data_IF_076490318865
#
_entry.id   IF_076490318865
#
_cell.length_a   1.000
_cell.length_b   1.000
_cell.length_c   1.000
_cell.angle_alpha   90.00
_cell.angle_beta   90.00
_cell.angle_gamma   90.00
#
_symmetry.space_group_name_H-M   'P 1'
#
loop_
_entity.id
_entity.type
_entity.pdbx_description
1 polymer ?
#
# COMPACT_ATOMS: atom_id res chain seq x y z
N UNK A 1 -15.03 -26.48 6.72
CA UNK A 1 -15.19 -24.91 7.46
C UNK A 1 -13.38 -24.86 6.97
N UNK A 2 -13.19 -23.21 6.61
CA UNK A 2 -11.44 -22.69 6.95
C UNK A 2 -10.96 -22.67 8.44
N UNK A 3 -10.12 -22.65 8.51
CA UNK A 3 -9.32 -22.24 9.78
C UNK A 3 -9.29 -20.36 9.97
N UNK A 4 -8.86 -19.70 8.82
CA UNK A 4 -9.41 -18.17 8.47
C UNK A 4 -10.34 -17.82 7.16
N UNK A 5 -11.23 -16.92 7.14
CA UNK A 5 -11.64 -16.24 5.79
C UNK A 5 -11.01 -14.49 6.30
N UNK A 6 -10.30 -14.68 4.56
CA UNK A 6 -9.94 -13.15 4.54
C UNK A 6 -11.03 -12.57 3.68
N UNK A 7 -11.40 -11.35 4.05
CA UNK A 7 -12.40 -10.01 3.05
C UNK A 7 -11.53 -9.00 2.84
N UNK A 8 -11.30 -9.29 1.17
CA UNK A 8 -10.65 -8.48 0.41
C UNK A 8 -10.00 -8.63 0.00
N UNK A 9 -9.19 -9.11 -1.67
CA UNK A 9 -8.23 -9.43 -2.17
C UNK A 9 -7.47 -8.61 -2.63
N UNK A 10 -7.20 -7.00 -2.01
CA UNK A 10 -6.39 -6.33 -1.99
C UNK A 10 -4.59 -7.06 -1.38
N UNK A 11 -4.13 -5.98 -1.74
CA UNK A 11 -2.54 -6.65 -1.24
C UNK A 11 -1.79 -6.71 0.58
N UNK A 12 -2.63 -6.29 0.95
CA UNK A 12 -2.59 -6.89 2.67
C UNK A 12 -3.54 -8.05 2.85
N UNK A 13 -4.77 -8.28 2.31
CA UNK A 13 -5.31 -9.61 1.97
C UNK A 13 -4.99 -10.84 1.30
N UNK A 14 -4.26 -10.47 0.41
CA UNK A 14 -3.31 -11.78 -0.84
C UNK A 14 -2.10 -11.79 0.44
N UNK A 15 -1.31 -11.10 0.83
CA UNK A 15 -0.32 -11.32 1.88
C UNK A 15 -0.19 -11.80 2.86
N UNK A 16 -1.59 -11.62 3.84
CA UNK A 16 -1.93 -12.23 5.01
C UNK A 16 -2.18 -13.75 4.39
N UNK A 17 -3.16 -13.99 3.44
CA UNK A 17 -3.84 -14.99 3.11
C UNK A 17 -2.30 -16.25 2.91
N UNK A 18 -0.93 -15.53 2.06
CA UNK A 18 0.15 -16.42 1.85
C UNK A 18 0.29 -16.78 3.38
N UNK A 19 0.60 -15.55 4.16
CA UNK A 19 1.63 -15.43 5.79
C UNK A 19 0.57 -16.41 6.45
N UNK A 20 -0.55 -16.94 6.27
CA UNK A 20 -1.28 -17.96 7.09
C UNK A 20 -1.43 -19.11 6.72
N UNK A 21 -1.65 -19.22 4.90
CA UNK A 21 -1.14 -20.54 4.24
C UNK A 21 -0.04 -21.59 4.56
N UNK A 22 1.28 -20.07 4.25
CA UNK A 22 2.85 -20.66 4.44
C UNK A 22 2.99 -21.30 5.77
N UNK A 23 1.96 -20.74 7.05
CA UNK A 23 2.07 -21.19 8.46
C UNK A 23 0.96 -22.91 8.85
N UNK A 24 0.28 -23.15 7.41
CA UNK A 24 0.01 -24.08 7.72
C UNK A 24 -1.48 -24.12 7.74
N UNK A 25 -2.38 -22.94 7.86
CA UNK A 25 -3.61 -22.61 8.10
C UNK A 25 -4.33 -22.70 6.51
N UNK A 26 -5.71 -23.47 6.51
CA UNK A 26 -6.47 -23.26 5.86
C UNK A 26 -6.96 -21.79 5.54
N UNK A 27 -6.95 -21.74 4.44
CA UNK A 27 -7.67 -20.38 4.52
C UNK A 27 -8.51 -19.93 3.03
N UNK A 28 -9.63 -19.22 3.33
CA UNK A 28 -10.76 -18.89 2.42
C UNK A 28 -10.47 -17.21 2.14
N UNK A 29 -10.08 -16.39 0.75
CA UNK A 29 -10.16 -15.16 0.66
C UNK A 29 -11.15 -14.84 -0.55
N UNK A 30 -12.22 -14.19 -0.19
CA UNK A 30 -13.34 -13.56 -0.76
C UNK A 30 -12.76 -12.10 -1.46
N UNK A 31 -13.01 -11.66 -2.65
CA UNK A 31 -12.91 -10.89 -3.41
C UNK A 31 -13.71 -10.46 -4.32
N UNK A 32 -14.42 -8.90 -4.34
CA UNK A 32 -15.77 -8.62 -4.75
C UNK A 32 -15.75 -8.27 -6.40
N UNK A 33 -14.26 -8.06 -6.53
CA UNK A 33 -13.92 -8.08 -8.10
C UNK A 33 -13.29 -8.97 -8.11
N UNK A 34 -12.00 -8.73 -9.21
CA UNK A 34 -10.53 -9.32 -9.06
C UNK A 34 -9.68 -8.79 -8.37
N UNK A 35 -8.90 -9.65 -7.76
CA UNK A 35 -7.73 -9.11 -6.61
C UNK A 35 -6.76 -8.63 -6.95
N UNK A 36 -6.31 -7.22 -6.42
CA UNK A 36 -5.63 -6.47 -6.64
C UNK A 36 -5.55 -5.32 -7.47
N UNK A 37 -6.86 -5.35 -8.09
CA UNK A 37 -7.33 -4.03 -8.74
C UNK A 37 -7.57 -2.82 -8.31
N UNK A 38 -8.28 -2.63 -6.96
CA UNK A 38 -8.07 -1.20 -6.43
C UNK A 38 -6.91 -0.25 -6.06
N UNK A 39 -7.02 -0.08 -4.70
CA UNK A 39 -5.91 0.95 -4.44
C UNK A 39 -4.21 0.21 -4.48
N UNK A 40 -4.30 -1.15 -4.41
CA UNK A 40 -3.47 -2.03 -4.64
C UNK A 40 -2.56 -2.25 -5.91
N UNK A 41 -3.65 -1.84 -7.40
CA UNK A 41 -2.86 -1.40 -8.27
C UNK A 41 -2.62 -0.43 -8.95
N UNK A 42 -3.59 0.49 -8.23
CA UNK A 42 -3.68 2.06 -8.68
C UNK A 42 -2.43 2.88 -7.70
N UNK A 43 -1.95 2.49 -6.73
CA UNK A 43 -0.19 3.29 -6.16
C UNK A 43 0.88 3.25 -6.97
N UNK A 44 1.78 4.43 -6.73
CA UNK A 44 2.63 4.16 -7.35
C UNK A 44 4.17 3.81 -7.62
N UNK A 45 3.52 2.64 -5.72
CA UNK A 45 4.48 1.76 -5.61
C UNK A 45 6.35 1.78 -5.03
N UNK A 46 6.28 2.99 -4.55
CA UNK A 46 7.41 3.45 -3.48
C UNK A 46 7.48 2.96 -2.37
N UNK A 47 8.69 2.02 -1.85
CA UNK A 47 8.29 1.21 -0.58
C UNK A 47 9.53 2.44 0.25
N UNK A 48 8.62 3.22 0.57
CA UNK A 48 9.27 4.33 1.63
C UNK A 48 7.93 5.12 2.22
N UNK A 49 7.38 5.84 3.40
CA UNK A 49 6.71 6.68 3.57
C UNK A 49 7.28 8.12 2.24
N UNK A 50 6.48 8.70 2.25
CA UNK A 50 6.96 9.75 1.65
C UNK A 50 7.26 11.16 2.69
N UNK A 51 8.55 11.88 2.64
CA UNK A 51 8.46 12.42 3.89
C UNK A 51 8.63 11.27 5.19
N UNK A 52 9.29 10.75 5.21
CA UNK A 52 9.72 9.55 6.25
C UNK A 52 9.69 10.63 8.01
N UNK A 53 10.23 11.34 8.15
CA UNK A 53 10.12 12.34 9.22
C UNK A 53 8.59 12.82 9.54
N UNK A 54 7.21 12.97 9.34
CA UNK A 54 6.13 13.67 9.43
C UNK A 54 5.19 12.53 9.81
N UNK A 55 5.67 11.19 9.74
CA UNK A 55 5.11 10.13 10.79
C UNK A 55 5.22 9.74 11.71
N UNK A 56 4.46 9.41 12.28
CA UNK A 56 4.50 8.74 13.69
C UNK A 56 5.44 7.68 13.68
N UNK A 57 6.12 7.30 14.98
CA UNK A 57 6.82 6.81 15.19
C UNK A 57 6.34 4.70 14.79
N UNK A 58 5.12 5.23 15.31
CA UNK A 58 4.06 3.46 14.89
C UNK A 58 4.16 3.33 13.03
N UNK A 59 3.97 4.41 12.39
CA UNK A 59 4.26 4.08 10.86
C UNK A 59 5.76 3.58 10.35
N UNK A 60 6.60 4.50 10.76
CA UNK A 60 8.23 3.95 10.87
C UNK A 60 8.58 2.31 10.93
N UNK A 61 8.03 2.24 12.35
CA UNK A 61 8.26 0.70 12.35
C UNK A 61 7.95 0.20 11.66
N UNK A 62 6.34 -0.26 11.32
CA UNK A 62 5.86 -0.88 10.34
C UNK A 62 6.90 -0.52 8.87
N UNK A 63 6.86 0.34 8.84
CA UNK A 63 7.72 0.75 7.35
C UNK A 63 9.23 -0.28 7.02
N UNK A 64 10.26 0.40 8.07
CA UNK A 64 11.73 -0.15 8.42
C UNK A 64 11.56 -1.78 8.50
N UNK A 65 10.27 -2.25 9.23
CA UNK A 65 10.46 -3.55 8.87
C UNK A 65 10.31 -4.56 7.75
N UNK A 66 8.93 -3.44 7.00
CA UNK A 66 8.65 -4.03 5.97
C UNK A 66 10.22 -3.68 4.61
N UNK A 67 10.54 -2.71 4.38
CA UNK A 67 11.60 -2.35 3.82
C UNK A 67 12.58 -3.53 3.83
N UNK A 68 12.90 -4.25 4.58
CA UNK A 68 13.92 -5.08 4.52
C UNK A 68 13.34 -6.58 4.11
N UNK A 69 12.25 -6.77 4.27
CA UNK A 69 11.45 -7.52 3.72
C UNK A 69 10.88 -8.05 2.25
N UNK A 70 11.01 -7.18 1.76
CA UNK A 70 10.82 -6.49 0.46
C UNK A 70 11.49 -7.48 -1.08
N UNK A 71 12.79 -7.59 -0.53
CA UNK A 71 14.04 -8.19 -1.07
C UNK A 71 13.91 -9.68 -1.10
N UNK A 72 13.38 -10.40 -0.44
CA UNK A 72 13.25 -11.76 0.14
C UNK A 72 12.24 -11.76 -0.59
N UNK A 73 10.41 -11.17 -0.24
CA UNK A 73 9.02 -11.51 -1.04
C UNK A 73 9.31 -11.14 -2.78
N UNK A 74 10.06 -10.19 -3.11
CA UNK A 74 9.85 -10.07 -4.53
C UNK A 74 10.88 -11.98 -5.07
N UNK A 75 11.78 -11.71 -4.46
CA UNK A 75 12.81 -12.79 -5.01
C UNK A 75 11.69 -14.48 -4.72
N UNK A 76 11.15 -14.49 -3.61
CA UNK A 76 9.93 -15.74 -3.42
C UNK A 76 9.27 -15.58 -4.65
N UNK A 77 8.06 -14.85 -4.28
CA UNK A 77 7.15 -14.47 -5.55
C UNK A 77 7.97 -14.80 -7.08
N UNK A 78 8.98 -14.18 -7.76
CA UNK A 78 9.92 -14.51 -8.85
C UNK A 78 10.11 -16.06 -8.90
N UNK A 79 10.26 -17.05 -8.11
CA UNK A 79 10.74 -18.04 -8.39
C UNK A 79 9.54 -19.26 -8.38
N UNK A 80 8.26 -18.53 -7.53
CA UNK A 80 7.16 -19.60 -6.99
C UNK A 80 6.31 -19.59 -8.42
N UNK A 81 6.14 -18.21 -9.40
CA UNK A 81 5.17 -18.00 -9.74
C UNK A 81 5.40 -17.19 -10.83
N UNK A 82 7.18 -17.44 -11.47
CA UNK A 82 7.83 -16.30 -12.81
C UNK A 82 7.30 -16.00 -13.11
N UNK A 83 7.21 -14.45 -12.45
CA UNK A 83 6.43 -13.24 -12.24
C UNK A 83 7.18 -12.26 -11.44
N UNK A 84 8.71 -11.49 -11.68
CA UNK A 84 9.03 -10.82 -11.26
C UNK A 84 8.61 -9.50 -10.92
N UNK A 85 8.08 -9.17 -9.41
CA UNK A 85 7.16 -7.78 -9.21
C UNK A 85 8.12 -6.33 -9.71
N UNK A 86 9.23 -6.60 -10.28
CA UNK A 86 10.36 -5.35 -10.48
C UNK A 86 10.76 -4.40 -9.39
N UNK A 87 11.25 -5.22 -8.55
CA UNK A 87 11.69 -4.35 -7.44
C UNK A 87 12.81 -3.49 -7.85
N UNK A 88 12.99 -2.60 -7.35
CA UNK A 88 14.24 -1.64 -8.09
C UNK A 88 14.51 -0.87 -6.83
N UNK A 89 15.95 -1.20 -6.52
CA UNK A 89 16.56 0.08 -5.33
C UNK A 89 17.45 0.46 -6.09
N UNK A 90 16.67 1.74 -6.54
CA UNK A 90 17.78 2.96 -6.96
C UNK A 90 17.81 4.39 -6.21
N UNK A 91 17.15 4.20 -5.25
CA UNK A 91 17.09 5.23 -4.14
C UNK A 91 15.90 6.44 -4.78
N UNK A 92 15.95 7.86 -3.87
CA UNK A 92 15.14 8.18 -4.09
C UNK A 92 15.53 10.05 -3.47
N UNK A 93 15.46 11.09 -4.87
CA UNK A 93 15.61 12.16 -4.35
C UNK A 93 14.25 13.11 -3.61
N UNK A 94 14.46 13.86 -2.41
CA UNK A 94 13.54 14.95 -2.29
C UNK A 94 14.12 16.06 -2.60
N UNK A 95 13.41 16.64 -3.53
CA UNK A 95 13.63 18.35 -3.52
C UNK A 95 13.07 19.03 -2.99
N UNK A 96 13.55 20.42 -3.07
CA UNK A 96 13.03 21.48 -2.34
C UNK A 96 11.78 21.16 -1.58
N UNK A 97 12.50 20.57 -0.12
CA UNK A 97 12.31 20.20 0.78
C UNK A 97 12.57 21.60 2.25
N UNK A 98 11.22 21.90 2.75
CA UNK A 98 11.40 23.28 3.75
C UNK A 98 11.79 22.38 4.65
N UNK A 99 11.67 21.66 5.03
CA UNK A 99 12.27 20.77 6.59
C UNK A 99 13.12 19.60 6.83
N UNK A 100 14.47 20.32 6.45
CA UNK A 100 15.44 19.34 5.91
C UNK A 100 15.41 19.02 7.59
N UNK A 101 16.43 20.01 8.00
CA UNK A 101 16.77 19.81 9.74
C UNK A 101 15.91 18.40 10.16
N UNK A 102 14.55 19.07 9.78
CA UNK A 102 13.79 17.26 10.74
C UNK A 102 14.03 16.12 9.77
N UNK A 103 14.00 16.41 8.69
CA UNK A 103 14.45 15.08 8.05
C UNK A 103 15.67 14.47 8.29
N UNK A 104 17.01 15.25 8.41
CA UNK A 104 18.54 14.41 8.84
C UNK A 104 17.85 14.22 10.84
N UNK A 105 17.39 15.07 11.26
CA UNK A 105 17.47 14.67 12.78
C UNK A 105 17.14 13.49 12.77
N UNK A 106 15.64 12.88 11.77
CA UNK A 106 15.08 11.82 12.00
C UNK A 106 15.94 10.54 11.49
N UNK A 107 16.84 10.66 10.36
CA UNK A 107 17.14 9.93 9.98
C UNK A 107 18.63 9.33 10.88
N UNK A 108 19.04 10.14 12.20
CA UNK A 108 19.84 9.78 12.93
C UNK A 108 19.22 9.06 13.74
N UNK A 109 18.30 9.64 14.19
CA UNK A 109 18.02 8.81 15.18
C UNK A 109 17.06 7.57 14.83
N UNK A 110 16.89 6.80 13.54
CA UNK A 110 16.17 6.21 13.21
C UNK A 110 17.06 5.28 12.29
N UNK A 111 18.42 5.88 12.18
CA UNK A 111 19.95 5.10 12.01
C UNK A 111 19.20 5.12 10.47
N UNK A 112 18.88 5.52 9.26
CA UNK A 112 18.66 5.65 8.00
C UNK A 112 19.32 6.76 6.70
N UNK A 113 19.52 5.75 6.09
CA UNK A 113 20.79 6.41 5.24
C UNK A 113 20.04 7.62 4.13
N UNK A 114 19.62 8.51 4.75
CA UNK A 114 19.57 9.81 4.14
C UNK A 114 20.45 10.96 4.28
N UNK A 115 20.58 11.55 3.24
CA UNK A 115 21.75 12.66 3.49
C UNK A 115 21.55 13.78 2.38
N UNK A 116 21.97 14.97 2.68
CA UNK A 116 21.89 16.30 1.73
C UNK A 116 23.02 15.99 0.93
N UNK A 117 22.44 16.25 -0.66
CA UNK A 117 23.39 16.66 -1.40
C UNK A 117 23.37 17.45 -2.02
N UNK A 118 24.54 18.17 -2.78
CA UNK A 118 24.48 19.52 -3.78
C UNK A 118 23.83 18.54 -5.04
N UNK A 119 23.58 20.43 -5.73
CA UNK A 119 22.73 19.69 -7.11
C UNK A 119 23.22 19.04 -8.20
N UNK A 120 24.77 19.04 -8.36
CA UNK A 120 25.15 18.16 -8.83
C UNK A 120 25.96 16.72 -9.45
N UNK A 121 25.14 16.30 -7.43
CA UNK A 121 24.88 15.01 -7.12
C UNK A 121 23.51 14.53 -8.18
N UNK A 122 22.81 15.39 -7.92
CA UNK A 122 21.47 15.16 -8.54
C UNK A 122 21.33 15.22 -9.74
N UNK A 123 21.97 16.22 -10.58
CA UNK A 123 22.14 16.73 -12.42
C UNK A 123 22.90 15.49 -12.90
N UNK A 124 24.24 14.91 -12.19
CA UNK A 124 24.85 13.64 -12.62
C UNK A 124 24.47 12.39 -12.85
N UNK A 125 23.10 12.35 -12.10
CA UNK A 125 22.51 10.91 -12.22
C UNK A 125 21.19 11.32 -12.45
N UNK A 126 20.16 12.48 -12.66
CA UNK A 126 19.29 12.72 -13.56
C UNK A 126 19.34 14.13 -14.34
N UNK A 127 19.84 13.51 -15.58
CA UNK A 127 20.51 14.55 -16.37
C UNK A 127 19.17 15.73 -16.98
N UNK A 128 18.23 15.00 -17.16
CA UNK A 128 16.90 15.55 -17.78
C UNK A 128 16.25 15.86 -16.52
N UNK A 129 16.37 16.12 -15.12
CA UNK A 129 15.88 17.01 -14.12
C UNK A 129 15.77 18.93 -14.80
N UNK A 130 14.79 18.96 -14.19
CA UNK A 130 14.78 20.54 -14.34
C UNK A 130 15.58 21.08 -13.74
N UNK A 131 16.24 21.94 -14.29
CA UNK A 131 17.54 23.21 -13.90
C UNK A 131 16.73 24.21 -12.89
N UNK A 132 17.68 24.86 -11.80
CA UNK A 132 17.90 25.78 -11.29
C UNK A 132 17.67 25.19 -9.67
N UNK A 133 17.80 24.06 -9.44
CA UNK A 133 17.77 23.76 -7.70
C UNK A 133 19.39 23.58 -7.21
N UNK A 134 19.81 23.86 -5.90
CA UNK A 134 20.76 24.01 -5.45
C UNK A 134 20.95 22.75 -4.35
N UNK A 135 20.06 22.23 -4.66
CA UNK A 135 19.99 20.76 -3.48
C UNK A 135 19.23 19.93 -3.30
N UNK A 136 19.45 19.27 -2.52
CA UNK A 136 18.27 17.72 -2.79
C UNK A 136 18.59 16.71 -1.41
N UNK A 137 17.74 16.39 -0.46
CA UNK A 137 17.78 15.24 -0.04
C UNK A 137 18.43 13.64 -0.98
N UNK A 138 18.93 13.15 -0.46
CA UNK A 138 19.07 11.58 -1.19
C UNK A 138 18.94 10.61 0.11
N UNK A 139 18.04 9.26 -0.37
CA UNK A 139 17.86 8.15 0.25
C UNK A 139 18.51 7.18 -0.39
N UNK A 140 19.69 6.46 -0.33
CA UNK A 140 19.90 5.79 -1.40
C UNK A 140 19.40 4.59 -1.52
N UNK A 141 18.89 3.76 -0.19
CA UNK A 141 18.02 2.23 0.09
C UNK A 141 16.62 2.44 -0.45
N UNK A 142 16.20 3.63 -0.70
CA UNK A 142 14.92 3.62 -0.91
C UNK A 142 14.69 2.67 -2.37
N UNK A 143 13.48 1.82 -2.65
CA UNK A 143 12.86 0.76 -3.50
C UNK A 143 12.00 1.34 -4.27
N UNK A 144 11.69 1.15 -5.42
CA UNK A 144 10.18 1.02 -5.93
C UNK A 144 10.05 -0.19 -6.52
N UNK A 145 8.94 -0.71 -6.70
CA UNK A 145 8.12 -1.98 -6.89
C UNK A 145 7.21 -1.89 -8.18
N UNK A 146 6.58 -2.15 -8.88
CA UNK A 146 5.47 -2.26 -10.18
C UNK A 146 4.45 -3.27 -9.53
N UNK A 147 3.32 -2.24 -8.89
CA UNK A 147 2.37 -2.61 -8.25
C UNK A 147 1.08 -3.72 -9.08
N UNK A 148 1.13 -3.70 -10.42
CA UNK A 148 0.35 -4.51 -10.52
C UNK A 148 0.92 -5.77 -11.05
N UNK A 149 2.49 -5.95 -11.42
CA UNK A 149 3.25 -6.90 -11.17
C UNK A 149 3.20 -7.58 -9.90
N UNK A 150 3.27 -6.68 -8.47
CA UNK A 150 3.34 -7.64 -7.76
C UNK A 150 2.07 -7.99 -7.27
N UNK A 151 1.13 -7.42 -7.44
CA UNK A 151 -0.49 -7.97 -7.22
C UNK A 151 -0.93 -9.47 -8.15
N UNK A 152 0.04 -9.60 -9.32
CA UNK A 152 -0.17 -10.48 -10.32
C UNK A 152 0.36 -12.08 -9.49
N UNK A 153 1.47 -11.44 -9.12
CA UNK A 153 2.77 -12.16 -8.61
C UNK A 153 1.92 -13.28 -7.31
N UNK A 154 1.61 -12.28 -6.06
CA UNK A 154 0.73 -12.14 -5.25
C UNK A 154 -0.50 -13.22 -5.59
N UNK A 155 -1.43 -12.85 -6.16
CA UNK A 155 -2.37 -13.94 -6.76
C UNK A 155 -2.71 -15.10 -7.30
N UNK A 156 -0.98 -15.08 -8.19
CA UNK A 156 -1.01 -16.33 -8.38
C UNK A 156 -0.06 -17.09 -7.47
N UNK A 157 0.74 -17.00 -6.57
CA UNK A 157 1.39 -17.41 -5.21
C UNK A 157 -0.14 -18.29 -4.49
N UNK A 158 -1.26 -17.15 -4.28
CA UNK A 158 -2.09 -17.73 -3.40
C UNK A 158 -2.58 -18.49 -4.04
N UNK A 159 -2.80 -18.71 -5.67
CA UNK A 159 -3.98 -19.46 -6.47
C UNK A 159 -3.10 -21.03 -6.51
N UNK A 160 -1.91 -21.02 -5.84
CA UNK A 160 -1.07 -22.16 -6.36
C UNK A 160 -1.29 -22.92 -5.04
N UNK A 161 -1.06 -22.26 -3.50
CA UNK A 161 -1.33 -23.24 -2.46
C UNK A 161 -2.80 -24.00 -2.15
N UNK A 162 -2.29 -25.01 -1.92
CA UNK A 162 -3.77 -26.10 -1.89
C UNK A 162 -4.14 -26.03 -0.83
N UNK A 163 -3.76 -25.20 0.36
CA UNK A 163 -4.52 -24.95 1.53
C UNK A 163 -5.57 -23.49 1.46
N UNK A 164 -5.38 -22.52 0.05
CA UNK A 164 -6.36 -21.68 -0.01
C UNK A 164 -7.13 -21.97 -1.03
N UNK A 165 -8.50 -21.55 -0.50
CA UNK A 165 -9.83 -21.25 -1.60
C UNK A 165 -9.94 -20.02 -1.85
N UNK A 166 -9.59 -19.60 -3.14
CA UNK A 166 -9.60 -17.95 -3.56
C UNK A 166 -10.89 -18.16 -4.48
N UNK A 167 -12.11 -17.30 -3.93
CA UNK A 167 -13.00 -16.59 -4.44
C UNK A 167 -13.11 -15.14 -4.88
N UNK A 168 -12.99 -15.10 -6.41
CA UNK A 168 -13.41 -13.93 -7.26
C UNK A 168 -15.03 -13.55 -7.67
N UNK A 169 -15.07 -11.86 -8.08
CA UNK A 169 -16.38 -11.80 -7.82
C UNK A 169 -17.50 -12.56 -7.47
N UNK A 170 -17.00 -12.28 -5.83
CA UNK A 170 -17.78 -12.73 -4.33
C UNK A 170 -17.76 -11.58 -3.23
N UNK A 171 -19.25 -10.84 -3.66
CA UNK A 171 -19.18 -9.40 -2.58
C UNK A 171 -19.78 -10.21 -1.49
N UNK A 172 -18.79 -9.47 -0.41
CA UNK A 172 -19.50 -9.67 1.45
C UNK A 172 -20.84 -8.59 1.24
N UNK A 173 -21.92 -9.06 1.54
CA UNK A 173 -23.00 -8.15 1.52
C UNK A 173 -23.13 -7.94 3.43
N UNK A 174 -23.16 -9.21 4.45
CA UNK A 174 -23.49 -8.86 5.84
C UNK A 174 -22.35 -10.23 6.26
N UNK A 175 -22.16 -9.90 7.19
CA UNK A 175 -21.53 -10.97 8.68
C UNK A 175 -22.51 -11.81 9.07
N UNK A 176 -22.54 -12.73 8.98
CA UNK A 176 -23.08 -14.31 9.78
C UNK A 176 -22.80 -13.63 11.49
N UNK A 177 -23.78 -13.79 12.62
CA UNK A 177 -23.26 -13.57 13.76
C UNK A 177 -24.17 -14.10 14.62
N UNK A 178 -23.59 -15.42 15.58
CA UNK A 178 -24.47 -15.73 16.75
C UNK A 178 -24.06 -15.20 18.10
N UNK A 179 -24.73 -14.20 18.71
CA UNK A 179 -24.79 -13.23 19.80
C UNK A 179 -23.28 -12.56 19.24
N UNK A 180 -22.99 -12.44 20.39
CA UNK A 180 -21.38 -11.69 20.00
C UNK A 180 -20.18 -12.62 19.31
N UNK A 181 -20.58 -13.61 18.38
CA UNK A 181 -19.65 -14.09 17.89
C UNK A 181 -20.23 -14.06 15.94
N UNK A 182 -18.97 -13.93 15.76
CA UNK A 182 -19.26 -13.87 14.15
C UNK A 182 -18.08 -15.05 13.79
N UNK A 183 -19.16 -15.89 12.24
CA UNK A 183 -19.07 -17.03 12.09
C UNK A 183 -18.70 -17.14 10.49
N UNK A 184 -18.69 -16.15 10.14
CA UNK A 184 -18.47 -15.36 8.56
C UNK A 184 -18.83 -14.26 8.15
N UNK A 185 -19.53 -14.56 6.93
CA UNK A 185 -20.28 -13.82 6.31
C UNK A 185 -21.10 -14.45 5.16
N UNK A 186 -21.87 -13.86 4.57
CA UNK A 186 -23.25 -13.85 3.59
C UNK A 186 -22.68 -13.53 2.61
N UNK A 187 -22.50 -13.73 1.22
CA UNK A 187 -22.47 -13.88 -0.28
C UNK A 187 -23.35 -13.85 -0.98
N UNK A 188 -23.80 -13.45 -1.88
CA UNK A 188 -25.26 -13.97 -2.86
C UNK A 188 -24.78 -15.11 -3.50
N UNK A 189 -23.88 -15.98 -3.23
CA UNK A 189 -23.30 -17.34 -3.19
C UNK A 189 -23.73 -18.35 -2.34
N UNK A 190 -24.28 -17.62 -0.67
CA UNK A 190 -24.34 -18.43 0.11
C UNK A 190 -23.26 -18.07 1.62
N UNK A 191 -23.95 -18.46 2.51
CA UNK A 191 -22.82 -18.09 3.67
C UNK A 191 -20.96 -18.88 3.28
N UNK A 192 -20.68 -18.42 4.17
CA UNK A 192 -18.94 -18.87 4.14
C UNK A 192 -18.31 -18.26 5.69
N UNK A 193 -18.62 -19.85 5.74
CA UNK A 193 -17.91 -19.96 7.52
C UNK A 193 -16.72 -20.31 7.57
N UNK A 194 -15.93 -19.49 8.80
CA UNK A 194 -14.34 -19.95 8.78
C UNK A 194 -14.07 -19.65 10.35
N UNK A 195 -13.25 -20.28 11.27
CA UNK A 195 -13.19 -20.25 12.73
C UNK A 195 -12.81 -18.75 13.08
N UNK A 196 -11.89 -18.05 11.97
CA UNK A 196 -11.69 -16.81 12.59
C UNK A 196 -11.86 -15.34 11.31
N UNK A 197 -12.43 -14.49 10.86
CA UNK A 197 -12.56 -13.79 9.77
C UNK A 197 -11.90 -12.43 10.15
N UNK A 198 -11.09 -12.37 8.68
CA UNK A 198 -10.40 -10.94 9.13
C UNK A 198 -10.96 -10.08 7.71
N UNK A 199 -10.64 -9.20 8.39
CA UNK A 199 -11.41 -7.81 7.62
C UNK A 199 -10.03 -6.78 7.02
N UNK A 200 -9.26 -7.39 5.53
CA UNK A 200 -8.61 -6.31 5.13
C UNK A 200 -9.71 -5.49 3.53
N UNK A 201 -10.71 -5.51 3.58
CA UNK A 201 -11.27 -4.57 2.76
C UNK A 201 -11.35 -2.96 2.19
N UNK A 202 -9.76 -2.67 2.65
CA UNK A 202 -9.08 -1.07 2.58
C UNK A 202 -9.87 -0.02 2.60
N UNK A 203 -10.73 0.90 1.53
CA UNK A 203 -11.21 1.79 1.70
C UNK A 203 -13.03 1.39 1.98
N UNK A 204 -13.37 0.43 2.21
CA UNK A 204 -14.77 -0.14 2.48
C UNK A 204 -14.68 -0.88 3.81
N UNK A 205 -13.46 -0.84 4.14
CA UNK A 205 -13.53 -1.90 5.78
C UNK A 205 -14.24 -0.87 6.87
N UNK A 206 -14.19 0.09 7.15
CA UNK A 206 -15.60 1.41 7.62
C UNK A 206 -17.34 0.71 7.11
N UNK A 207 -17.18 1.04 6.17
CA UNK A 207 -18.51 0.46 5.92
C UNK A 207 -19.29 -1.43 5.98
N UNK A 208 -18.35 -2.20 6.06
CA UNK A 208 -18.45 -3.32 6.00
C UNK A 208 -19.12 -3.51 7.72
N UNK A 209 -17.67 -2.83 8.73
CA UNK A 209 -17.68 -3.13 9.64
C UNK A 209 -19.19 -2.03 10.81
N UNK A 210 -19.81 -1.08 9.55
CA UNK A 210 -21.11 -0.57 9.89
C UNK A 210 -22.10 -1.44 10.41
N UNK A 211 -21.71 -2.72 9.34
CA UNK A 211 -23.28 -3.99 10.06
C UNK A 211 -23.01 -4.01 11.09
N UNK A 212 -21.67 -4.31 11.60
CA UNK A 212 -21.68 -4.77 13.68
C UNK A 212 -21.86 -3.45 14.23
N UNK A 213 -22.46 -2.13 13.90
CA UNK A 213 -22.67 -0.92 14.94
C UNK A 213 -21.19 -0.98 15.10
N UNK A 214 -20.30 -0.78 14.66
CA UNK A 214 -18.73 -0.80 14.65
C UNK A 214 -18.32 0.75 13.66
N UNK A 215 -18.24 1.83 14.24
CA UNK A 215 -17.65 2.91 13.56
C UNK A 215 -16.16 3.33 13.49
N UNK A 216 -15.49 2.10 12.38
CA UNK A 216 -14.35 2.95 12.16
C UNK A 216 -13.49 3.66 11.04
N UNK A 217 -13.02 4.48 11.59
CA UNK A 217 -12.73 5.63 10.86
C UNK A 217 -11.92 5.08 9.86
N UNK A 218 -11.80 4.49 9.13
CA UNK A 218 -11.51 4.13 7.14
C UNK A 218 -11.88 4.50 6.69
N UNK A 219 -11.18 5.91 5.88
CA UNK A 219 -12.34 6.35 4.87
C UNK A 219 -11.55 6.49 3.15
N UNK A 220 -12.75 6.41 2.17
CA UNK A 220 -11.70 6.63 0.89
C UNK A 220 -11.51 7.93 1.07
N UNK A 221 -10.24 7.98 0.46
CA UNK A 221 -9.06 9.65 -0.12
C UNK A 221 -8.66 9.02 -1.60
N UNK A 222 -8.97 9.56 -2.49
CA UNK A 222 -9.60 9.40 -3.88
C UNK A 222 -7.87 10.18 -4.27
N UNK A 223 -6.99 9.63 -5.58
CA UNK A 223 -6.21 10.50 -5.82
C UNK A 223 -6.18 9.28 -6.81
N UNK A 224 -5.44 10.31 -8.08
CA UNK A 224 -5.27 10.30 -9.59
C UNK A 224 -3.87 10.37 -9.97
N UNK A 225 -3.60 9.49 -11.03
CA UNK A 225 -2.14 9.19 -11.02
C UNK A 225 -2.24 9.38 -12.67
N UNK A 226 -1.22 9.58 -13.01
CA UNK A 226 -0.43 9.15 -15.03
C UNK A 226 0.68 8.30 -15.26
N UNK A 227 0.51 7.95 -15.88
CA UNK A 227 1.50 7.23 -17.09
C UNK A 227 2.10 7.67 -17.96
N UNK A 228 3.23 8.04 -18.50
CA UNK A 228 3.94 8.60 -19.69
C UNK A 228 4.17 7.46 -20.05
N UNK A 229 3.99 7.19 -21.89
CA UNK A 229 4.89 6.14 -22.50
C UNK A 229 6.57 6.95 -23.12
N UNK A 230 7.03 6.86 -22.19
CA UNK A 230 8.65 7.28 -22.25
C UNK A 230 9.68 6.34 -22.72
N UNK A 231 10.79 6.73 -22.87
CA UNK A 231 12.01 5.99 -23.11
C UNK A 231 12.63 5.52 -21.91
N UNK A 232 13.54 4.45 -21.63
CA UNK A 232 14.26 4.14 -20.78
C UNK A 232 15.22 4.98 -20.52
N UNK A 233 15.97 5.04 -19.43
CA UNK A 233 16.90 6.21 -18.64
C UNK A 233 16.57 7.40 -18.70
N UNK A 234 15.30 7.47 -19.03
CA UNK A 234 14.46 9.44 -19.23
C UNK A 234 15.08 10.16 -17.54
N UNK A 235 14.31 8.84 -16.57
CA UNK A 235 14.23 9.21 -15.37
C UNK A 235 14.91 7.87 -15.13
N UNK A 236 16.10 8.14 -13.95
CA UNK A 236 16.47 6.83 -12.80
C UNK A 236 16.03 6.59 -12.10
N UNK A 237 15.67 7.26 -11.24
CA UNK A 237 15.63 7.28 -9.94
C UNK A 237 13.87 7.76 -9.44
N UNK A 238 13.38 7.71 -8.20
CA UNK A 238 12.46 8.15 -7.69
C UNK A 238 12.56 9.60 -7.55
N UNK A 239 11.75 10.54 -8.09
CA UNK A 239 12.05 11.99 -7.42
C UNK A 239 10.63 12.60 -6.75
N UNK A 240 11.05 13.16 -5.76
CA UNK A 240 9.96 13.76 -4.99
C UNK A 240 10.30 14.74 -4.66
N UNK A 241 8.94 15.29 -5.26
CA UNK A 241 9.05 17.50 -5.23
C UNK A 241 7.65 18.04 -4.85
N UNK A 242 7.62 19.24 -3.94
CA UNK A 242 6.77 19.56 -3.40
C UNK A 242 5.48 18.31 -3.35
N UNK A 243 5.16 17.40 -2.55
CA UNK A 243 4.34 16.63 -2.56
C UNK A 243 3.81 15.22 -3.53
N UNK A 244 4.12 15.41 -4.86
CA UNK A 244 4.14 14.79 -5.90
C UNK A 244 5.79 14.07 -6.53
N UNK A 245 5.21 13.35 -6.95
CA UNK A 245 6.62 12.12 -7.63
C UNK A 245 6.45 11.69 -8.91
N UNK A 246 7.74 11.61 -9.28
CA UNK A 246 8.00 10.99 -10.59
C UNK A 246 8.72 9.48 -10.37
N UNK A 247 8.71 8.74 -10.82
CA UNK A 247 8.43 6.96 -10.44
C UNK A 247 8.84 6.57 -11.96
N UNK A 248 10.18 6.25 -12.11
CA UNK A 248 10.09 5.36 -13.62
C UNK A 248 9.98 3.89 -13.23
N UNK A 249 10.06 3.12 -14.57
CA UNK A 249 9.96 1.76 -14.59
C UNK A 249 11.03 1.20 -15.74
N UNK A 250 11.22 0.06 -15.67
CA UNK A 250 12.32 -0.77 -16.62
C UNK A 250 12.58 -0.63 -18.03
N UNK A 251 10.63 -0.63 -18.32
CA UNK A 251 10.29 -0.50 -19.88
C UNK A 251 10.34 1.08 -20.47
N UNK A 252 10.53 2.20 -19.65
CA UNK A 252 10.66 3.48 -20.37
C UNK A 252 9.35 4.38 -19.61
N UNK A 253 8.56 3.15 -18.99
CA UNK A 253 7.12 4.09 -18.57
C UNK A 253 7.81 4.99 -17.52
N UNK A 254 7.16 5.79 -17.28
CA UNK A 254 7.23 7.10 -16.16
C UNK A 254 5.82 7.34 -15.75
N UNK A 255 5.37 6.93 -14.17
CA UNK A 255 4.67 7.47 -13.70
C UNK A 255 4.60 8.48 -13.01
N UNK A 256 3.57 9.15 -12.89
CA UNK A 256 3.48 10.46 -12.24
C UNK A 256 1.93 10.76 -11.08
N UNK A 257 2.36 10.69 -9.77
CA UNK A 257 1.36 11.09 -8.91
C UNK A 257 1.61 11.80 -7.73
N UNK A 258 1.31 11.97 -7.15
CA UNK A 258 -0.54 12.25 -7.15
C UNK A 258 -1.38 13.24 -6.65
N UNK A 259 -2.91 13.56 -6.56
CA UNK A 259 -3.79 14.46 -6.21
C UNK A 259 -4.33 13.82 -5.25
N UNK A 260 -4.68 13.87 -4.24
CA UNK A 260 -5.84 13.85 -3.04
C UNK A 260 -6.71 14.55 -2.79
N UNK A 261 -7.88 13.70 -2.95
CA UNK A 261 -9.38 14.22 -3.34
C UNK A 261 -10.63 13.82 -2.09
N UNK A 262 -11.30 14.13 -1.19
CA UNK A 262 -12.04 13.74 -0.19
C UNK A 262 -13.40 13.92 -1.25
N UNK A 263 -13.67 12.70 -1.95
CA UNK A 263 -14.74 12.78 -2.55
C UNK A 263 -15.66 11.43 -2.77
N UNK A 264 -15.44 10.90 -1.45
CA UNK A 264 -16.27 9.55 -0.65
C UNK A 264 -15.68 8.11 -1.69
N UNK A 265 -16.38 7.64 -2.62
CA UNK A 265 -15.79 6.51 -3.29
C UNK A 265 -15.68 7.00 -4.73
N UNK A 266 -16.14 8.15 -5.01
CA UNK A 266 -15.93 8.55 -6.75
C UNK A 266 -14.56 8.39 -6.95
N UNK A 267 -14.75 7.64 -8.21
CA UNK A 267 -13.47 7.15 -8.94
C UNK A 267 -12.95 7.59 -9.93
N UNK A 268 -13.95 8.72 -10.88
CA UNK A 268 -13.78 9.52 -11.40
C UNK A 268 -12.68 10.36 -11.81
N UNK A 269 -11.72 10.59 -12.85
CA UNK A 269 -10.78 11.12 -13.21
C UNK A 269 -11.30 12.59 -14.06
N UNK A 270 -10.32 13.24 -13.47
CA UNK A 270 -10.96 14.95 -14.11
C UNK A 270 -9.89 15.63 -14.74
N UNK A 271 -10.29 16.28 -15.60
CA UNK A 271 -9.46 17.25 -16.71
C UNK A 271 -8.25 18.31 -16.14
N UNK A 272 -8.83 18.98 -14.85
CA UNK A 272 -7.97 19.76 -14.01
C UNK A 272 -6.84 18.60 -13.38
N UNK A 273 -7.09 17.51 -12.50
CA UNK A 273 -5.91 16.60 -12.11
C UNK A 273 -5.11 16.22 -13.30
N UNK A 274 -5.68 15.73 -14.37
CA UNK A 274 -4.53 15.61 -15.55
C UNK A 274 -3.69 16.79 -15.96
N UNK A 275 -4.69 18.04 -15.97
CA UNK A 275 -3.59 18.95 -16.45
C UNK A 275 -2.63 19.40 -15.75
N UNK A 276 -3.22 19.50 -14.16
CA UNK A 276 -2.39 19.61 -12.85
C UNK A 276 -0.68 18.32 -13.06
N UNK A 277 -1.01 17.18 -12.75
CA UNK A 277 -0.40 16.30 -13.27
C UNK A 277 0.68 16.44 -14.35
N UNK A 278 0.00 16.46 -15.33
CA UNK A 278 0.83 16.72 -16.44
C UNK A 278 2.30 17.46 -16.47
N UNK A 279 1.15 19.42 -15.55
CA UNK A 279 2.53 19.96 -15.44
C UNK A 279 3.56 19.88 -14.61
N UNK A 280 2.76 19.23 -13.52
CA UNK A 280 3.87 18.88 -12.73
C UNK A 280 5.03 17.83 -13.32
N UNK A 281 4.24 17.00 -13.83
CA UNK A 281 5.43 15.74 -14.56
C UNK A 281 6.79 16.54 -15.54
N UNK A 282 5.90 17.68 -16.20
CA UNK A 282 7.20 18.87 -17.23
C UNK A 282 7.65 19.31 -16.92
N UNK A 283 7.23 19.92 -15.35
CA UNK A 283 7.99 20.94 -14.26
C UNK A 283 9.09 20.22 -13.91
N UNK A 284 9.16 18.69 -13.38
CA UNK A 284 9.97 18.04 -12.72
C UNK A 284 11.07 17.56 -13.84
N UNK A 285 10.50 16.99 -15.34
CA UNK A 285 11.39 16.51 -16.05
C UNK A 285 10.88 17.34 -17.49
N UNK A 286 11.33 18.30 -18.20
CA UNK A 286 10.86 19.12 -19.26
C UNK A 286 10.79 18.37 -20.48
N UNK A 287 11.48 16.94 -20.55
CA UNK A 287 11.78 16.28 -22.03
C UNK A 287 10.19 15.48 -21.37
N UNK A 288 9.69 15.44 -20.61
CA UNK A 288 7.94 13.95 -20.52
C UNK A 288 7.69 15.51 -21.42
N UNK A 289 7.39 16.30 -22.25
CA UNK A 289 6.98 17.14 -23.49
C UNK A 289 6.65 16.28 -24.44
N UNK A 290 7.71 15.48 -24.52
CA UNK A 290 7.60 14.88 -25.97
C UNK A 290 7.31 13.58 -26.21
N UNK A 291 6.38 13.13 -24.66
CA UNK A 291 6.25 11.90 -24.88
C UNK A 291 4.55 12.26 -24.54
N UNK A 292 4.04 11.09 -25.19
CA UNK A 292 2.45 10.53 -24.81
C UNK A 292 2.17 10.38 -23.78
N UNK A 293 1.01 11.13 -22.48
CA UNK A 293 0.36 10.39 -21.82
C UNK A 293 0.15 8.67 -22.42
N UNK A 294 0.03 7.81 -21.80
CA UNK A 294 -0.63 6.60 -22.28
C UNK A 294 -1.63 6.27 -21.22
N UNK A 295 -1.81 6.68 -19.86
CA UNK A 295 -3.12 6.06 -19.00
C UNK A 295 -3.37 7.39 -17.91
N UNK A 296 -4.56 8.17 -17.32
CA UNK A 296 -4.71 8.17 -16.63
C UNK A 296 -5.55 7.36 -15.63
N UNK A 297 -5.77 7.60 -14.39
CA UNK A 297 -6.84 6.55 -13.13
C UNK A 297 -6.58 7.54 -12.44
N UNK A 298 -7.88 6.60 -10.93
CA UNK A 298 -7.79 6.76 -9.82
C UNK A 298 -8.16 6.20 -9.26
N UNK A 299 -7.26 6.00 -7.40
CA UNK A 299 -7.80 5.02 -6.61
C UNK A 299 -8.57 5.70 -5.63
N UNK A 300 -8.72 4.40 -4.22
CA UNK A 300 -9.27 4.78 -3.33
C UNK A 300 -8.41 4.13 -1.96
N UNK A 301 -7.36 5.59 -1.79
CA UNK A 301 -6.70 5.07 -0.85
C UNK A 301 -7.31 4.53 0.70
N UNK A 302 -7.67 3.90 1.36
CA UNK A 302 -7.79 3.46 2.97
C UNK A 302 -7.32 4.49 3.99
N UNK A 303 -8.05 5.54 3.67
CA UNK A 303 -7.31 6.60 4.91
C UNK A 303 -7.80 6.57 6.32
N UNK A 304 -6.70 6.69 7.04
CA UNK A 304 -6.88 6.16 8.48
C UNK A 304 -6.21 7.51 9.10
N UNK A 305 -6.63 8.15 10.79
CA UNK A 305 -6.40 8.67 10.99
C UNK A 305 -4.70 8.86 11.59
N UNK A 306 -4.22 9.58 11.25
CA UNK A 306 -2.48 10.14 11.43
C UNK A 306 -1.69 8.99 10.40
N UNK A 307 -2.51 8.15 9.77
CA UNK A 307 -2.16 7.35 8.49
C UNK A 307 -1.53 5.70 9.45
N UNK A 308 -2.11 5.86 10.84
CA UNK A 308 -1.85 4.54 11.54
C UNK A 308 -2.89 3.83 11.22
N UNK A 309 -2.08 2.31 10.73
CA UNK A 309 -3.48 1.55 10.20
C UNK A 309 -4.28 0.97 11.87
N UNK A 310 -5.40 -0.03 11.35
CA UNK A 310 -6.03 -0.50 12.29
C UNK A 310 -5.53 -2.33 12.32
N UNK A 311 -4.91 -2.38 13.01
CA UNK A 311 -4.18 -4.43 12.91
C UNK A 311 -4.86 -4.74 14.62
N UNK A 312 -5.54 -5.90 14.44
CA UNK A 312 -6.82 -6.49 15.28
C UNK A 312 -7.60 -6.80 15.72
N UNK A 313 -7.88 -7.14 16.84
CA UNK A 313 -8.95 -8.08 17.15
C UNK A 313 -10.46 -6.51 17.33
N UNK A 314 -11.91 -7.20 16.81
CA UNK A 314 -12.83 -5.93 17.00
C UNK A 314 -13.27 -5.83 18.05
N UNK A 315 -13.28 -4.94 18.87
CA UNK A 315 -14.17 -4.78 20.20
C UNK A 315 -15.67 -5.17 20.15
N UNK A 316 -15.94 -5.99 21.34
CA UNK A 316 -17.41 -6.22 21.50
C UNK A 316 -17.36 -7.62 20.66
N UNK A 317 -16.79 -8.19 19.86
CA UNK A 317 -17.10 -9.36 18.57
C UNK A 317 -16.00 -10.06 18.98
N UNK A 318 -16.13 -11.73 19.00
CA UNK A 318 -15.63 -12.65 19.17
C UNK A 318 -14.93 -13.46 17.33
N UNK A 319 -14.16 -14.09 17.18
CA UNK A 319 -13.93 -14.43 15.43
C UNK A 319 -13.83 -13.42 14.54
N UNK A 320 -13.66 -12.25 14.40
CA UNK A 320 -13.38 -11.33 13.80
C UNK A 320 -12.41 -9.89 14.42
N UNK A 321 -11.09 -10.02 13.05
CA UNK A 321 -10.55 -8.92 13.48
C UNK A 321 -10.10 -8.03 12.12
N UNK A 322 -9.13 -6.69 11.75
CA UNK A 322 -9.11 -6.14 11.20
C UNK A 322 -7.32 -5.68 10.50
N UNK A 323 -7.40 -5.85 9.81
CA UNK A 323 -6.73 -5.46 9.04
C UNK A 323 -6.64 -4.34 7.84
N UNK A 324 -6.56 -3.21 7.85
CA UNK A 324 -7.14 -2.25 7.12
C UNK A 324 -6.67 -0.70 7.71
N UNK A 325 -6.62 0.22 6.62
CA UNK A 325 -6.07 1.92 6.94
C UNK A 325 -5.02 2.24 6.76
N UNK A 326 -4.24 1.67 5.79
CA UNK A 326 -2.73 1.85 5.76
C UNK A 326 -2.54 3.10 5.21
N UNK A 327 -3.48 4.21 4.61
CA UNK A 327 -3.61 5.07 3.49
C UNK A 327 -2.69 5.20 2.55
N UNK A 328 -1.88 6.42 2.81
CA UNK A 328 -0.56 6.45 1.73
C UNK A 328 0.20 5.39 1.58
N UNK A 329 0.39 4.88 2.26
CA UNK A 329 1.50 3.85 3.11
C UNK A 329 1.52 2.22 2.68
N UNK A 330 0.16 2.21 2.12
CA UNK A 330 -0.47 0.75 2.08
C UNK A 330 0.91 -0.41 1.36
N UNK A 331 1.26 0.27 0.41
CA UNK A 331 2.12 -0.86 -0.65
C UNK A 331 3.45 -0.87 1.22
N UNK A 332 3.91 0.31 1.12
CA UNK A 332 5.70 0.03 2.30
C UNK A 332 4.81 -0.97 3.34
N UNK A 333 3.56 -0.46 4.29
CA UNK A 333 3.48 -1.52 5.07
C UNK A 333 3.12 -2.61 5.19
N UNK A 334 2.21 -3.07 3.88
CA UNK A 334 1.61 -4.29 3.85
C UNK A 334 2.60 -5.77 4.82
N UNK A 335 3.76 -5.82 4.39
CA UNK A 335 4.68 -7.05 5.36
C UNK A 335 4.55 -6.99 5.85
N UNK A 336 4.97 -5.98 7.00
CA UNK A 336 4.74 -5.69 8.28
C UNK A 336 3.61 -6.01 8.74
N UNK A 337 2.40 -5.62 8.34
CA UNK A 337 0.90 -5.90 8.98
C UNK A 337 0.42 -6.75 8.49
N UNK A 338 0.92 -7.65 7.77
CA UNK A 338 0.45 -8.82 7.51
C UNK A 338 0.89 -9.75 8.24
N UNK A 339 2.49 -9.80 8.52
CA UNK A 339 3.31 -10.51 9.87
C UNK A 339 2.93 -10.05 11.07
N UNK A 340 2.30 -8.67 11.32
CA UNK A 340 1.77 -8.84 12.45
C UNK A 340 0.67 -9.08 13.00
N UNK A 341 -0.16 -9.36 11.65
CA UNK A 341 -1.89 -9.93 12.01
C UNK A 341 -1.49 -11.42 12.04
N UNK A 342 -0.31 -11.81 11.31
CA UNK A 342 -0.37 -13.74 11.09
C UNK A 342 0.07 -14.11 12.73
N UNK A 343 1.24 -13.29 12.92
CA UNK A 343 1.81 -13.27 14.44
C UNK A 343 0.96 -13.81 15.35
N UNK A 344 -0.70 -12.36 15.54
CA UNK A 344 -1.58 -12.57 16.29
C UNK A 344 -2.95 -13.89 16.25
N UNK A 345 -3.25 -13.60 15.08
CA UNK A 345 -4.00 -15.15 14.95
C UNK A 345 -3.76 -16.49 15.22
N UNK A 346 -1.93 -16.38 15.02
CA UNK A 346 -1.60 -18.11 15.00
C UNK A 346 -0.67 -17.76 16.57
N UNK A 347 -0.86 -17.19 17.47
CA UNK A 347 -0.51 -16.93 18.80
C UNK A 347 0.86 -16.99 19.16
N UNK A 348 1.49 -16.68 17.97
CA UNK A 348 3.13 -15.99 17.92
C UNK A 348 3.52 -14.83 18.57
N UNK A 349 4.86 -15.14 18.90
CA UNK A 349 5.52 -13.41 19.08
C UNK A 349 4.99 -12.98 18.36
N UNK A 350 4.57 -11.09 18.35
CA UNK A 350 4.63 -10.72 17.48
C UNK A 350 5.68 -9.84 17.05
N UNK A 351 6.00 -9.46 15.91
CA UNK A 351 7.49 -9.08 15.01
C UNK A 351 7.35 -7.36 15.71
N UNK A 352 6.62 -6.49 15.97
CA UNK A 352 6.25 -5.55 16.47
C UNK A 352 4.73 -5.21 17.24
N UNK A 353 5.60 -4.78 18.37
CA UNK A 353 4.27 -4.06 19.36
C UNK A 353 3.23 -3.55 18.95
N UNK A 354 1.69 -4.66 19.27
CA UNK A 354 0.30 -4.59 18.29
C UNK A 354 -0.74 -3.28 18.69
N UNK A 355 0.33 -3.22 20.08
CA UNK A 355 -0.80 -2.15 20.60
C UNK A 355 -0.91 -0.25 20.01
N UNK A 356 -0.05 0.18 19.33
CA UNK A 356 -0.33 1.36 18.24
C UNK A 356 -0.88 0.96 17.43
N UNK A 357 -1.20 -0.38 17.05
CA UNK A 357 -2.29 -0.53 15.82
C UNK A 357 -4.02 -0.93 15.98
N UNK A 358 -4.02 -1.34 17.53
CA UNK A 358 -5.11 -1.72 17.96
C UNK A 358 -6.59 -1.04 17.62
N UNK A 359 -7.63 -1.50 17.85
CA UNK A 359 -8.83 -0.96 17.62
C UNK A 359 -9.40 -0.31 18.89
N UNK A 360 -9.12 -0.91 19.85
CA UNK A 360 -9.81 -0.41 21.26
C UNK A 360 -9.26 1.14 21.52
N UNK A 361 -9.69 2.07 21.78
CA UNK A 361 -9.38 3.16 22.04
C UNK A 361 -9.32 4.27 20.33
N UNK A 362 -9.60 3.55 19.25
CA UNK A 362 -9.31 4.33 18.02
C UNK A 362 -10.49 4.26 17.31
N UNK A 363 -11.72 3.88 17.80
CA UNK A 363 -13.17 3.83 17.35
C UNK A 363 -13.07 5.20 17.34
N UNK A 364 -14.32 5.39 16.11
CA UNK A 364 -15.39 7.10 16.32
C UNK A 364 -16.22 6.56 17.02
N UNK A 365 -17.19 8.12 17.52
CA UNK A 365 -18.85 7.57 18.19
C UNK A 365 -19.79 7.55 16.77
N UNK A 366 -20.39 6.77 17.01
CA UNK A 366 -21.62 6.59 16.11
C UNK A 366 -22.37 7.57 15.79
#
# INVERSE_FOLDING_TARGET
>A
MSDFLVVGGGVIGLMLTRELALAGASVTLVERGTCAKEASWAGGGIVSPLYPWRYSSAVTQLATWSQSSYVHLAAALTEETGIDPELRQKGMYMVDVEDRDAALSWAAAYHRPLVAVEASHLYHHEPEFASGYKSALWMPEVSSIRNPRLGQALRRSVMDLKQVTLQENTGVERFVVEGETVLGVQTSQGNITAGHTVVASGSWTGHLLGGLSISLPVEPVKGQMMVFKAEPNIVNRVILMAGRYVIPRSDGRILVGSTLEHEGFNKQITESARESLYQTAVGIIPRLADFSVEHHWAGLRPGSPEGIPFIGEVPGYQGISVNAGQYRNGLVLAPASTRLQADLLLGQTPVIDPRPYQLAGRLGSL
#
